data_IF_112629384497
#
_entry.id   IF_112629384497
#
_cell.length_a   1.000
_cell.length_b   1.000
_cell.length_c   1.000
_cell.angle_alpha   90.00
_cell.angle_beta   90.00
_cell.angle_gamma   90.00
#
_symmetry.space_group_name_H-M   'P 1'
#
loop_
_entity.id
_entity.type
_entity.pdbx_description
1 polymer ?
#
# COMPACT_ATOMS: atom_id res chain seq x y z
N UNK A 1 8.14 -25.92 1.27
CA UNK A 1 7.01 -25.24 1.26
C UNK A 1 6.25 -25.93 0.99
N UNK A 2 4.50 -25.43 1.22
CA UNK A 2 3.48 -26.17 0.46
C UNK A 2 3.19 -25.72 -0.71
N UNK A 3 2.37 -26.65 -1.41
CA UNK A 3 1.80 -26.35 -2.77
C UNK A 3 0.58 -25.98 -2.92
N UNK A 4 0.04 -25.04 -3.68
CA UNK A 4 -1.24 -24.98 -4.28
C UNK A 4 -1.97 -25.80 -4.98
N UNK A 5 -3.59 -25.37 -4.94
CA UNK A 5 -4.02 -26.41 -6.14
C UNK A 5 -3.79 -26.69 -7.15
N UNK A 6 -2.51 -25.76 -7.84
CA UNK A 6 -2.49 -25.48 -9.17
C UNK A 6 -0.93 -26.04 -9.21
N UNK A 7 -0.72 -26.32 -8.36
CA UNK A 7 1.11 -27.53 -8.06
C UNK A 7 2.10 -26.29 -8.03
N UNK A 8 1.98 -25.20 -8.06
CA UNK A 8 2.86 -24.09 -7.68
C UNK A 8 3.10 -23.96 -6.11
N UNK A 9 4.60 -23.50 -5.83
CA UNK A 9 4.85 -23.30 -4.34
C UNK A 9 4.14 -22.24 -4.09
N UNK A 10 3.36 -22.35 -2.76
CA UNK A 10 3.02 -21.24 -1.75
C UNK A 10 4.05 -20.12 -1.19
N UNK A 11 5.39 -20.54 -0.89
CA UNK A 11 6.53 -20.09 -0.37
C UNK A 11 6.50 -20.20 0.74
N UNK A 12 5.38 -21.09 1.52
CA UNK A 12 5.06 -20.92 2.73
C UNK A 12 4.40 -22.10 3.83
N UNK A 13 4.24 -22.86 4.55
CA UNK A 13 4.08 -23.93 5.18
C UNK A 13 4.54 -24.29 6.66
N UNK A 14 3.22 -24.78 7.23
CA UNK A 14 3.36 -25.23 8.59
C UNK A 14 4.53 -24.10 9.07
N UNK A 15 3.85 -23.01 9.29
CA UNK A 15 3.99 -21.74 10.22
C UNK A 15 5.69 -20.94 9.76
N UNK A 16 6.55 -21.62 9.04
CA UNK A 16 7.61 -20.42 8.27
C UNK A 16 7.53 -19.99 6.62
N UNK A 17 7.93 -19.14 6.29
CA UNK A 17 8.34 -18.62 4.76
C UNK A 17 9.55 -19.68 4.68
N UNK A 18 9.21 -20.19 3.40
CA UNK A 18 10.40 -20.59 2.53
C UNK A 18 10.52 -20.03 1.17
N UNK A 19 11.90 -19.96 1.05
CA UNK A 19 12.60 -19.28 -0.40
C UNK A 19 13.62 -19.26 -0.48
N UNK A 20 13.74 -19.47 -2.30
CA UNK A 20 15.14 -19.64 -3.03
C UNK A 20 15.82 -18.31 -2.92
N UNK A 21 17.24 -17.92 -2.42
CA UNK A 21 17.80 -16.68 -3.01
C UNK A 21 19.05 -16.50 -3.13
N UNK A 22 19.93 -16.41 -3.97
CA UNK A 22 21.04 -16.60 -4.57
C UNK A 22 21.69 -17.70 -4.54
N UNK A 23 20.82 -18.75 -5.14
CA UNK A 23 20.90 -19.99 -5.06
C UNK A 23 20.89 -20.84 -3.90
N UNK A 24 20.73 -20.23 -2.84
CA UNK A 24 20.51 -21.20 -1.32
C UNK A 24 19.34 -20.71 -0.65
N UNK A 25 18.71 -22.03 0.06
CA UNK A 25 17.50 -22.09 0.32
C UNK A 25 17.54 -21.21 2.20
N UNK A 26 16.43 -20.60 2.09
CA UNK A 26 16.16 -19.47 3.59
C UNK A 26 14.80 -20.43 4.24
N UNK A 27 14.89 -20.25 5.29
CA UNK A 27 13.22 -20.47 6.05
C UNK A 27 13.52 -19.65 7.18
N UNK A 28 12.17 -18.95 7.55
CA UNK A 28 12.17 -18.20 8.18
C UNK A 28 11.00 -18.27 9.02
N UNK A 29 10.79 -17.16 9.83
CA UNK A 29 9.49 -16.40 10.41
C UNK A 29 9.30 -15.36 11.09
N UNK A 30 8.91 -14.06 10.82
CA UNK A 30 9.00 -12.93 11.98
C UNK A 30 7.37 -12.98 12.77
N UNK A 31 7.87 -11.76 13.77
CA UNK A 31 6.41 -11.82 14.73
C UNK A 31 6.68 -10.30 14.92
N UNK A 32 5.62 -9.65 14.95
CA UNK A 32 5.67 -8.32 15.45
C UNK A 32 4.28 -8.07 16.23
N UNK A 33 4.41 -7.02 17.03
CA UNK A 33 3.07 -6.31 18.09
C UNK A 33 3.46 -5.09 18.27
N UNK A 34 2.39 -4.13 18.42
CA UNK A 34 3.21 -2.34 18.65
C UNK A 34 4.20 -2.09 19.65
N UNK A 35 4.93 -3.12 20.38
CA UNK A 35 5.75 -2.89 21.29
C UNK A 35 6.89 -3.78 20.98
N UNK A 36 7.07 -5.08 20.11
CA UNK A 36 7.79 -6.02 20.04
C UNK A 36 7.97 -6.38 18.77
N UNK A 37 9.03 -6.49 18.09
CA UNK A 37 9.52 -7.16 16.97
C UNK A 37 10.40 -8.37 16.92
N UNK A 38 10.58 -9.52 16.52
CA UNK A 38 11.38 -10.41 16.00
C UNK A 38 11.24 -10.96 14.49
N UNK A 39 12.59 -11.95 14.49
CA UNK A 39 13.08 -12.39 13.49
C UNK A 39 13.71 -13.85 13.34
N UNK A 40 13.76 -15.35 12.95
CA UNK A 40 14.27 -16.32 13.30
C UNK A 40 14.56 -16.74 11.65
N UNK A 41 15.64 -16.62 11.15
CA UNK A 41 15.77 -17.37 9.92
C UNK A 41 17.28 -18.47 10.34
N UNK A 42 17.05 -19.61 8.99
CA UNK A 42 17.54 -20.55 8.93
C UNK A 42 18.02 -20.91 7.77
N UNK A 43 18.95 -21.09 7.38
CA UNK A 43 20.01 -21.30 6.22
C UNK A 43 20.48 -23.08 6.55
N UNK A 44 19.33 -24.18 5.84
CA UNK A 44 19.74 -25.47 6.46
C UNK A 44 20.90 -25.67 5.89
N UNK A 45 21.77 -25.57 4.59
CA UNK A 45 22.92 -26.31 3.82
C UNK A 45 24.04 -25.61 4.63
N UNK A 46 23.63 -24.47 5.04
CA UNK A 46 24.89 -23.54 5.87
C UNK A 46 24.99 -24.43 7.47
N UNK A 47 24.08 -24.60 7.56
CA UNK A 47 23.72 -24.93 9.17
C UNK A 47 23.97 -23.71 9.77
N UNK A 48 23.48 -22.19 9.54
CA UNK A 48 23.67 -21.13 9.93
C UNK A 48 22.17 -20.67 10.31
N UNK A 49 21.48 -20.43 11.58
CA UNK A 49 20.61 -19.51 12.14
C UNK A 49 20.84 -18.47 12.87
N UNK A 50 20.21 -17.63 12.38
CA UNK A 50 19.97 -16.22 12.87
C UNK A 50 18.67 -15.62 13.52
N UNK A 51 18.98 -15.57 14.59
CA UNK A 51 18.03 -14.90 15.27
C UNK A 51 17.98 -13.10 16.23
N UNK A 52 17.06 -12.64 15.95
CA UNK A 52 16.78 -11.52 16.27
C UNK A 52 15.68 -10.71 17.33
N UNK A 53 15.63 -10.41 18.48
CA UNK A 53 14.51 -10.10 19.66
C UNK A 53 14.68 -9.08 19.52
N UNK A 54 13.58 -8.02 19.81
CA UNK A 54 13.82 -6.61 19.70
C UNK A 54 12.47 -6.16 20.77
N UNK A 55 12.68 -5.66 22.09
CA UNK A 55 11.86 -4.63 23.05
C UNK A 55 11.26 -3.69 22.43
N UNK A 56 11.20 -2.75 21.14
CA UNK A 56 10.78 -1.64 20.59
C UNK A 56 10.10 -2.00 18.97
N UNK A 57 9.43 -1.54 18.85
CA UNK A 57 8.95 -1.48 17.41
C UNK A 57 9.96 -0.27 16.59
N UNK A 58 10.24 0.57 17.28
CA UNK A 58 11.68 1.09 16.39
C UNK A 58 12.68 0.71 15.86
N UNK A 59 12.68 -0.89 16.16
CA UNK A 59 13.48 -1.75 15.52
C UNK A 59 12.61 -2.75 14.23
N UNK A 60 11.42 -1.84 13.26
CA UNK A 60 10.90 -2.44 12.58
C UNK A 60 11.53 -3.51 11.43
N UNK A 61 12.66 -2.77 11.67
CA UNK A 61 13.44 -3.73 10.66
C UNK A 61 14.31 -4.93 10.49
N UNK A 62 14.20 -5.84 11.77
CA UNK A 62 14.23 -6.68 12.00
C UNK A 62 14.64 -7.78 11.39
N UNK A 63 13.74 -8.02 9.91
CA UNK A 63 14.30 -8.65 9.40
C UNK A 63 15.26 -8.69 7.94
N UNK A 64 15.19 -7.28 7.90
CA UNK A 64 16.49 -6.77 7.10
C UNK A 64 17.84 -7.00 7.87
N UNK A 65 17.51 -6.66 8.96
CA UNK A 65 19.29 -6.85 9.69
C UNK A 65 19.38 -8.30 10.00
N UNK A 66 18.24 -9.41 10.00
CA UNK A 66 18.48 -10.90 10.26
C UNK A 66 19.33 -10.99 8.69
N UNK A 67 18.79 -10.69 7.76
CA UNK A 67 19.20 -11.31 6.57
C UNK A 67 20.57 -10.45 6.43
N UNK A 68 20.83 -9.16 6.77
CA UNK A 68 22.17 -8.51 6.53
C UNK A 68 22.99 -9.51 7.30
N UNK A 69 22.58 -9.84 8.43
CA UNK A 69 23.51 -10.78 9.60
C UNK A 69 24.35 -12.03 8.49
N UNK A 70 22.48 -12.45 8.09
CA UNK A 70 22.73 -14.27 7.87
C UNK A 70 24.07 -13.93 6.75
N UNK A 71 23.95 -13.04 5.47
CA UNK A 71 25.21 -12.79 3.94
C UNK A 71 25.75 -12.14 4.83
N UNK A 72 26.61 -11.84 5.69
CA UNK A 72 27.56 -11.68 6.20
C UNK A 72 28.23 -12.53 6.72
N UNK A 73 27.89 -13.62 7.40
CA UNK A 73 28.26 -15.11 8.04
C UNK A 73 28.25 -16.06 6.81
N UNK A 74 27.81 -15.77 5.55
CA UNK A 74 27.56 -16.81 4.90
C UNK A 74 28.58 -16.65 3.53
N UNK A 75 29.58 -14.90 3.44
CA UNK A 75 29.96 -14.22 3.10
C UNK A 75 29.33 -14.40 1.50
N UNK A 76 28.05 -14.34 1.54
CA UNK A 76 27.17 -13.64 0.57
C UNK A 76 27.54 -12.22 0.33
N UNK A 77 27.92 -12.01 -0.55
CA UNK A 77 27.73 -10.29 -0.85
C UNK A 77 26.36 -10.48 -1.60
N UNK A 78 25.71 -9.67 -0.76
CA UNK A 78 23.66 -9.08 -1.05
C UNK A 78 24.42 -8.99 -2.28
N UNK A 79 23.95 -9.46 -2.99
CA UNK A 79 23.43 -9.01 -4.12
C UNK A 79 22.31 -7.13 -3.94
N UNK A 80 23.17 -6.59 -3.42
CA UNK A 80 22.57 -5.43 -3.47
C UNK A 80 22.13 -4.96 -4.68
N UNK A 81 20.97 -4.83 -5.25
CA UNK A 81 20.72 -4.29 -6.20
C UNK A 81 21.41 -3.71 -7.19
N UNK A 82 22.55 -4.44 -8.31
CA UNK A 82 23.56 -3.70 -8.68
C UNK A 82 23.13 -1.86 -8.51
N UNK A 83 24.03 -1.19 -7.78
CA UNK A 83 23.24 -0.04 -7.46
C UNK A 83 22.78 0.88 -8.70
N UNK A 84 21.49 0.62 -9.23
CA UNK A 84 21.08 0.60 -10.93
C UNK A 84 22.05 1.27 -11.35
N UNK A 85 22.90 0.82 -12.70
CA UNK A 85 23.86 1.93 -13.03
C UNK A 85 23.28 3.17 -13.85
N UNK A 86 23.42 4.66 -12.76
CA UNK A 86 23.05 5.32 -12.02
C UNK A 86 21.84 5.87 -13.41
N UNK A 87 20.27 5.67 -13.44
CA UNK A 87 19.87 5.52 -14.68
C UNK A 87 19.49 7.16 -14.86
N UNK A 88 20.26 7.44 -15.63
CA UNK A 88 20.13 9.10 -16.43
C UNK A 88 18.85 8.92 -17.29
N UNK A 89 17.74 9.78 -17.11
CA UNK A 89 16.89 10.16 -18.05
C UNK A 89 17.36 11.45 -18.63
N UNK A 90 16.66 12.12 -19.99
CA UNK A 90 16.61 13.02 -20.28
C UNK A 90 14.79 13.95 -19.45
N UNK A 91 15.51 14.46 -19.09
CA UNK A 91 14.36 14.95 -17.94
C UNK A 91 14.04 16.48 -18.75
N UNK A 92 12.54 16.45 -18.76
CA UNK A 92 11.82 17.84 -19.25
C UNK A 92 11.89 19.12 -18.20
N UNK A 93 12.38 20.11 -18.56
CA UNK A 93 11.99 21.15 -17.22
C UNK A 93 10.18 21.50 -17.29
N UNK A 94 9.56 21.37 -16.41
CA UNK A 94 8.49 21.72 -16.25
C UNK A 94 8.25 22.80 -14.86
N UNK A 95 6.96 23.74 -15.54
CA UNK A 95 6.88 25.00 -14.06
C UNK A 95 6.01 24.31 -13.26
N UNK A 96 5.84 25.25 -12.16
CA UNK A 96 4.88 24.89 -11.09
C UNK A 96 3.64 24.20 -11.37
N UNK A 97 3.58 25.24 -12.37
CA UNK A 97 1.83 25.57 -13.26
C UNK A 97 1.73 24.41 -13.96
N UNK A 98 2.55 23.90 -14.58
CA UNK A 98 2.42 22.48 -15.28
C UNK A 98 2.74 21.47 -14.55
N UNK A 99 2.86 21.56 -13.51
CA UNK A 99 3.13 20.16 -11.91
C UNK A 99 1.89 20.41 -11.72
N UNK A 100 1.37 21.55 -11.02
CA UNK A 100 0.06 21.47 -10.78
C UNK A 100 -1.07 21.01 -11.03
N UNK A 101 -0.96 20.78 -12.50
CA UNK A 101 -2.05 19.65 -13.22
C UNK A 101 -2.27 18.36 -13.05
N UNK A 102 -1.12 17.62 -12.11
CA UNK A 102 -1.22 16.49 -11.91
C UNK A 102 -1.13 16.60 -10.22
N UNK A 103 -1.90 17.79 -9.24
CA UNK A 103 -1.84 17.54 -8.18
C UNK A 103 -3.24 16.98 -7.74
N UNK A 104 -3.33 16.26 -7.07
CA UNK A 104 -4.53 15.17 -6.27
C UNK A 104 -4.27 14.00 -5.76
N UNK A 105 -5.56 12.95 -5.73
CA UNK A 105 -5.79 12.15 -4.71
C UNK A 105 -6.20 10.80 -6.55
N UNK A 106 -5.21 9.94 -6.04
CA UNK A 106 -5.23 8.84 -7.27
C UNK A 106 -5.86 7.53 -6.55
N UNK A 107 -6.49 6.97 -7.17
CA UNK A 107 -6.87 5.82 -6.39
C UNK A 107 -7.10 4.35 -7.32
N UNK A 108 -6.88 2.97 -7.08
CA UNK A 108 -6.98 1.91 -7.48
C UNK A 108 -8.03 1.01 -6.81
N UNK A 109 -8.79 0.47 -7.11
CA UNK A 109 -9.86 -0.59 -6.68
C UNK A 109 -10.07 -1.58 -7.73
N UNK A 110 -9.55 -2.67 -7.09
CA UNK A 110 -10.03 -4.52 -7.66
C UNK A 110 -10.96 -4.77 -6.56
N UNK A 111 -11.93 -5.52 -6.80
CA UNK A 111 -13.10 -6.39 -6.01
C UNK A 111 -11.66 -7.19 -5.45
N UNK A 112 -12.02 -6.92 -4.11
CA UNK A 112 -11.73 -8.23 -3.22
C UNK A 112 -10.36 -7.68 -2.46
N UNK A 113 -9.47 -6.44 -2.85
CA UNK A 113 -8.26 -5.42 -2.55
C UNK A 113 -8.31 -4.93 -1.83
N UNK A 114 -7.36 -4.52 -1.22
CA UNK A 114 -7.28 -3.18 -0.42
C UNK A 114 -7.30 -2.04 -0.64
N UNK A 115 -7.82 -1.97 -2.10
CA UNK A 115 -7.22 -0.79 -2.55
C UNK A 115 -6.26 -0.01 -2.30
N UNK A 116 -5.44 0.52 -3.43
CA UNK A 116 -4.33 1.50 -3.23
C UNK A 116 -4.68 2.55 -3.55
N UNK A 117 -3.87 3.79 -2.81
CA UNK A 117 -3.74 5.13 -2.43
C UNK A 117 -2.90 5.67 -2.83
N UNK A 118 -2.85 6.93 -3.43
CA UNK A 118 -1.80 8.08 -4.40
C UNK A 118 -1.95 9.15 -3.89
N UNK A 119 -1.20 9.59 -2.99
CA UNK A 119 -1.36 11.17 -3.45
C UNK A 119 -0.08 12.23 -3.85
N UNK A 120 -0.23 13.05 -5.21
CA UNK A 120 0.70 13.53 -5.89
C UNK A 120 0.80 15.31 -5.11
N UNK A 121 1.37 15.81 -5.01
CA UNK A 121 1.62 17.23 -4.32
C UNK A 121 3.13 17.97 -5.02
N UNK A 122 3.10 19.16 -5.24
CA UNK A 122 3.95 19.56 -5.44
C UNK A 122 4.76 20.35 -4.54
N UNK A 123 5.77 20.08 -4.54
CA UNK A 123 6.79 20.96 -3.24
C UNK A 123 7.99 21.02 -4.19
N UNK A 124 8.28 22.47 -3.48
CA UNK A 124 10.29 23.39 -3.53
C UNK A 124 10.25 22.69 -5.58
N UNK A 125 9.47 23.02 -6.09
CA UNK A 125 8.96 22.76 -7.74
C UNK A 125 9.03 21.18 -7.97
N UNK A 126 9.05 20.15 -7.47
CA UNK A 126 9.20 19.00 -7.54
C UNK A 126 8.22 18.23 -7.41
N UNK A 127 7.17 17.66 -8.48
CA UNK A 127 6.03 16.82 -7.97
C UNK A 127 6.11 15.01 -7.43
N UNK A 128 5.85 15.43 -5.81
CA UNK A 128 5.61 14.08 -5.16
C UNK A 128 4.99 13.39 -5.23
N UNK A 129 4.91 11.67 -5.16
CA UNK A 129 3.87 10.79 -4.93
C UNK A 129 4.08 9.97 -3.66
N UNK A 130 2.82 10.17 -2.96
CA UNK A 130 3.05 9.60 -1.67
C UNK A 130 2.38 8.36 -1.85
N UNK A 131 2.04 7.19 -1.25
CA UNK A 131 1.16 6.12 -0.73
C UNK A 131 0.76 5.84 0.28
N UNK A 132 1.07 6.47 1.40
CA UNK A 132 1.17 6.74 2.84
C UNK A 132 1.52 7.88 3.19
N UNK A 133 0.42 8.59 4.13
CA UNK A 133 1.01 9.79 5.16
C UNK A 133 2.45 10.19 6.05
N UNK A 134 2.59 8.57 6.33
CA UNK A 134 3.70 9.00 7.26
C UNK A 134 5.23 8.60 6.02
N UNK A 135 5.07 8.02 4.81
CA UNK A 135 5.89 8.22 3.91
C UNK A 135 6.72 9.65 3.12
N UNK A 136 7.62 9.69 3.05
CA UNK A 136 8.03 10.67 2.59
C UNK A 136 8.18 10.98 1.25
N UNK A 137 7.23 10.38 0.62
CA UNK A 137 6.80 10.06 -0.76
C UNK A 137 7.91 9.65 -2.04
N UNK A 138 8.21 9.57 -3.02
CA UNK A 138 8.84 9.64 -4.41
C UNK A 138 8.74 10.67 -5.31
N UNK A 139 9.74 11.43 -5.26
CA UNK A 139 9.92 12.84 -6.65
C UNK A 139 9.70 12.00 -7.43
N UNK A 140 8.88 12.80 -8.30
CA UNK A 140 9.11 12.41 -9.78
C UNK A 140 9.81 13.22 -10.39
N UNK A 141 10.32 12.38 -11.63
CA UNK A 141 11.21 13.62 -12.54
C UNK A 141 10.44 13.37 -13.64
N UNK A 142 9.97 14.49 -14.41
CA UNK A 142 9.49 14.82 -16.03
C UNK A 142 10.73 14.23 -16.56
N UNK A 143 9.76 13.38 -17.68
CA UNK A 143 11.02 13.22 -18.88
C UNK A 143 9.88 12.98 -20.08
N UNK A 144 8.95 13.35 -19.96
CA UNK A 144 7.85 14.60 -20.74
C UNK A 144 6.54 14.84 -20.42
N UNK A 145 5.93 15.78 -20.90
CA UNK A 145 4.76 16.43 -20.26
C UNK A 145 4.11 15.70 -19.27
N UNK A 146 3.84 14.62 -19.35
CA UNK A 146 2.66 13.81 -19.20
C UNK A 146 3.35 12.17 -18.25
N UNK A 147 4.36 11.79 -18.46
CA UNK A 147 5.66 10.95 -18.28
C UNK A 147 6.52 11.40 -17.55
N UNK A 148 6.72 10.89 -15.99
CA UNK A 148 7.88 10.85 -14.96
C UNK A 148 8.17 9.28 -14.56
N UNK A 149 9.25 9.51 -14.03
CA UNK A 149 10.12 8.83 -13.33
C UNK A 149 10.34 8.83 -11.97
N UNK A 150 10.44 7.67 -11.41
CA UNK A 150 10.67 7.54 -10.33
C UNK A 150 11.89 6.24 -9.68
N UNK A 151 12.69 6.21 -8.58
CA UNK A 151 13.13 5.52 -8.22
C UNK A 151 12.80 5.38 -6.81
N UNK A 152 12.04 3.88 -6.92
CA UNK A 152 11.48 3.22 -5.55
C UNK A 152 12.16 3.01 -4.57
N UNK A 153 12.26 2.34 -3.06
CA UNK A 153 13.35 2.18 -2.08
C UNK A 153 14.20 0.98 -2.29
N UNK A 154 14.24 0.49 -3.36
CA UNK A 154 14.54 -0.78 -3.79
C UNK A 154 15.69 -0.97 -5.08
N UNK A 155 15.79 0.79 -5.33
CA UNK A 155 16.53 1.25 -6.65
C UNK A 155 15.53 0.88 -8.10
N UNK A 156 14.41 0.34 -8.06
CA UNK A 156 13.90 0.07 -9.06
C UNK A 156 13.33 0.92 -9.74
N UNK A 157 13.43 1.11 -10.97
CA UNK A 157 12.48 2.66 -11.75
C UNK A 157 11.37 2.06 -12.08
N UNK A 158 10.33 3.63 -11.98
CA UNK A 158 9.27 3.00 -11.72
C UNK A 158 8.27 4.33 -12.69
N UNK A 159 7.79 3.89 -13.86
CA UNK A 159 7.02 4.83 -14.61
C UNK A 159 5.96 5.28 -14.51
N UNK A 160 5.65 6.60 -14.60
CA UNK A 160 4.16 7.48 -14.32
C UNK A 160 3.74 7.64 -15.83
N UNK A 161 2.65 7.30 -16.36
CA UNK A 161 2.22 8.10 -17.14
C UNK A 161 0.51 8.79 -17.07
N UNK A 162 0.71 10.02 -16.94
CA UNK A 162 -0.83 10.44 -16.86
C UNK A 162 -1.39 10.35 -17.54
N UNK A 163 -3.08 10.52 -17.72
CA UNK A 163 -4.15 10.67 -18.47
C UNK A 163 -4.50 11.47 -18.76
N UNK A 164 -5.32 12.12 -19.58
CA UNK A 164 -6.16 13.18 -19.73
C UNK A 164 -7.32 12.83 -20.80
N UNK A 165 -8.41 13.46 -20.60
CA UNK A 165 -9.55 13.46 -21.26
C UNK A 165 -10.39 13.95 -21.90
N UNK A 166 -10.53 15.09 -22.72
CA UNK A 166 -11.09 16.00 -23.04
C UNK A 166 -10.23 17.43 -21.83
N UNK A 167 -9.04 17.67 -22.11
CA UNK A 167 -8.56 18.31 -20.83
C UNK A 167 -8.36 17.90 -19.23
N UNK A 168 -9.25 16.59 -18.92
CA UNK A 168 -9.31 16.81 -17.64
C UNK A 168 -8.34 15.31 -17.41
N UNK A 169 -7.60 15.30 -16.04
CA UNK A 169 -7.13 14.84 -15.37
C UNK A 169 -8.25 13.12 -15.17
N UNK A 170 -7.86 11.69 -15.48
CA UNK A 170 -8.76 10.87 -15.69
C UNK A 170 -7.41 9.68 -14.73
N UNK A 171 -6.70 10.03 -14.67
CA UNK A 171 -5.58 9.27 -14.17
C UNK A 171 -3.90 9.18 -14.25
N UNK A 172 -3.63 7.99 -13.79
CA UNK A 172 -2.57 7.86 -14.17
C UNK A 172 -2.19 6.38 -14.14
N UNK A 173 -0.70 5.42 -15.23
CA UNK A 173 -0.56 4.92 -15.14
C UNK A 173 0.51 4.32 -14.63
N UNK A 174 1.29 2.95 -13.50
CA UNK A 174 2.45 2.81 -13.33
C UNK A 174 2.65 1.60 -13.41
N UNK A 175 4.00 1.81 -14.15
CA UNK A 175 4.58 0.34 -14.68
C UNK A 175 5.97 0.29 -13.92
N UNK A 176 5.88 -1.02 -13.83
CA UNK A 176 7.51 -0.92 -13.87
C UNK A 176 7.87 -2.60 -14.67
N UNK A 177 9.57 -1.91 -15.00
CA UNK A 177 9.92 -3.14 -15.63
C UNK A 177 9.66 -4.64 -15.35
N UNK A 178 9.72 -5.00 -14.32
CA UNK A 178 9.39 -5.96 -13.99
C UNK A 178 7.77 -6.96 -13.81
N UNK A 179 7.00 -6.08 -13.58
CA UNK A 179 5.20 -6.45 -14.07
C UNK A 179 5.14 -6.10 -15.07
N UNK A 180 4.40 -7.51 -15.60
CA UNK A 180 3.96 -7.51 -17.53
C UNK A 180 2.46 -6.65 -17.62
N UNK A 181 2.03 -6.14 -16.07
CA UNK A 181 0.77 -5.54 -16.27
C UNK A 181 0.66 -4.62 -15.17
N UNK A 182 0.49 -3.62 -16.14
CA UNK A 182 0.86 -1.92 -15.19
C UNK A 182 -0.78 -1.85 -14.41
N UNK A 183 -0.50 -0.62 -13.17
CA UNK A 183 -1.50 -0.38 -12.65
C UNK A 183 -2.18 1.16 -12.67
N UNK A 184 -3.50 0.58 -13.14
CA UNK A 184 -4.18 1.73 -13.72
C UNK A 184 -4.75 2.88 -12.80
N UNK A 185 -4.34 3.73 -11.91
CA UNK A 185 -5.17 4.70 -10.94
C UNK A 185 -5.83 5.58 -11.72
N UNK A 186 -7.05 6.12 -10.88
CA UNK A 186 -8.13 6.73 -11.27
C UNK A 186 -7.86 7.93 -10.71
N UNK A 187 -7.78 9.14 -11.06
CA UNK A 187 -8.26 10.43 -10.56
C UNK A 187 -9.33 10.76 -9.94
N UNK A 188 -8.97 11.03 -8.83
CA UNK A 188 -10.37 11.30 -8.02
C UNK A 188 -10.53 12.54 -7.46
N UNK A 189 -11.50 13.03 -8.50
CA UNK A 189 -11.68 14.57 -8.26
C UNK A 189 -12.48 14.77 -7.25
N UNK A 190 -12.47 15.83 -6.38
CA UNK A 190 -12.56 16.22 -5.22
C UNK A 190 -14.11 16.26 -5.14
N UNK A 191 -14.03 15.02 -4.51
CA UNK A 191 -15.99 14.21 -4.47
C UNK A 191 -15.89 14.31 -2.72
N UNK A 192 -16.85 15.68 -2.95
CA UNK A 192 -17.74 15.93 -1.24
C UNK A 192 -19.08 15.67 -1.08
N UNK A 193 -19.22 14.49 -0.73
CA UNK A 193 -20.64 13.80 -0.72
C UNK A 193 -20.85 14.62 0.63
N UNK A 194 -22.42 14.29 1.14
CA UNK A 194 -23.15 14.83 2.08
C UNK A 194 -22.40 14.00 3.33
N UNK A 195 -21.50 14.41 4.19
CA UNK A 195 -20.80 13.67 5.36
C UNK A 195 -21.73 12.72 5.77
N UNK A 196 -23.31 13.37 6.58
CA UNK A 196 -24.38 12.89 7.01
C UNK A 196 -25.05 11.82 6.65
N UNK A 197 -24.77 11.33 5.38
CA UNK A 197 -24.87 10.13 4.86
C UNK A 197 -24.60 8.76 5.24
N UNK A 198 -23.52 9.14 5.69
CA UNK A 198 -22.57 7.49 5.58
C UNK A 198 -22.53 7.05 7.41
N UNK A 199 -23.07 8.60 8.24
CA UNK A 199 -23.33 8.57 9.73
C UNK A 199 -24.11 7.13 10.17
N UNK A 200 -23.97 6.77 11.17
CA UNK A 200 -24.79 5.34 11.83
C UNK A 200 -24.17 4.77 12.26
N UNK A 201 -24.32 3.39 12.98
CA UNK A 201 -23.96 2.27 13.45
C UNK A 201 -23.98 1.00 12.43
N UNK A 202 -23.39 0.59 12.04
CA UNK A 202 -23.29 -0.80 11.05
C UNK A 202 -22.78 -1.67 11.71
N UNK A 203 -23.64 -3.24 12.00
CA UNK A 203 -23.78 -4.42 12.46
C UNK A 203 -23.17 -5.33 11.69
N UNK A 204 -22.78 -6.38 11.96
CA UNK A 204 -22.76 -7.73 11.44
C UNK A 204 -23.88 -8.85 12.18
N UNK A 205 -24.45 -8.90 11.56
CA UNK A 205 -25.22 -10.22 11.97
C UNK A 205 -25.21 -11.42 13.07
N UNK A 206 -24.20 -11.97 11.96
CA UNK A 206 -23.11 -13.53 12.89
C UNK A 206 -22.13 -13.40 13.96
N UNK A 207 -21.43 -12.04 13.54
CA UNK A 207 -20.04 -12.29 14.55
C UNK A 207 -20.70 -10.80 15.83
N UNK A 208 -22.11 -10.42 15.50
CA UNK A 208 -22.20 -8.83 16.32
C UNK A 208 -21.06 -7.79 16.60
N UNK A 209 -20.37 -7.95 15.47
CA UNK A 209 -19.42 -7.01 15.20
C UNK A 209 -20.44 -5.48 14.93
N UNK A 210 -19.54 -4.55 15.66
CA UNK A 210 -20.10 -3.47 15.61
C UNK A 210 -18.88 -1.53 14.69
N UNK A 211 -19.42 -1.56 13.92
CA UNK A 211 -18.64 -0.27 13.24
C UNK A 211 -20.04 1.18 13.54
N UNK A 212 -19.39 2.27 14.30
CA UNK A 212 -19.31 3.61 14.21
C UNK A 212 -18.86 4.36 13.34
N UNK A 213 -19.76 5.10 12.45
CA UNK A 213 -19.66 6.08 10.82
C UNK A 213 -19.65 7.31 12.21
N UNK A 214 -18.58 8.35 12.61
CA UNK A 214 -19.21 9.33 12.90
C UNK A 214 -18.52 10.95 11.99
N UNK A 215 -18.50 11.74 12.22
CA UNK A 215 -18.01 13.44 11.14
C UNK A 215 -17.09 13.86 12.44
N UNK A 216 -15.92 14.08 12.36
CA UNK A 216 -14.98 15.35 12.84
C UNK A 216 -14.23 16.11 12.46
N UNK A 217 -14.27 17.56 12.89
CA UNK A 217 -13.22 18.15 12.04
C UNK A 217 -13.46 17.90 10.27
N UNK A 218 -14.91 17.87 9.93
CA UNK A 218 -15.17 17.74 8.72
C UNK A 218 -14.94 16.77 8.15
N UNK A 219 -13.78 15.48 8.61
CA UNK A 219 -13.66 13.67 8.19
C UNK A 219 -14.77 13.23 8.64
N UNK A 220 -14.23 11.92 7.90
CA UNK A 220 -15.46 10.88 8.69
C UNK A 220 -14.21 9.48 9.47
N UNK A 221 -15.01 9.49 10.32
CA UNK A 221 -14.59 8.05 11.19
C UNK A 221 -14.91 6.87 11.80
N UNK A 222 -14.15 6.27 11.37
CA UNK A 222 -14.25 4.98 11.78
C UNK A 222 -14.72 4.19 13.40
N UNK A 223 -15.43 4.26 14.11
CA UNK A 223 -14.72 3.47 15.29
C UNK A 223 -14.88 2.25 15.68
N UNK A 224 -13.91 1.02 15.85
CA UNK A 224 -14.23 0.51 16.40
C UNK A 224 -13.50 0.26 17.79
N UNK A 225 -14.48 -0.21 18.79
CA UNK A 225 -14.20 -0.15 20.24
C UNK A 225 -13.31 1.25 20.33
N UNK A 226 -12.04 0.99 20.89
CA UNK A 226 -10.79 2.05 21.42
C UNK A 226 -10.82 2.81 20.06
N UNK A 227 -10.31 2.54 19.11
CA UNK A 227 -9.68 2.58 17.69
C UNK A 227 -10.54 3.61 16.79
N UNK A 228 -9.56 4.35 16.74
CA UNK A 228 -10.40 5.59 15.41
C UNK A 228 -9.88 5.96 14.45
N UNK A 229 -10.13 5.29 13.33
CA UNK A 229 -9.67 5.27 11.82
C UNK A 229 -10.01 6.63 11.36
N UNK A 230 -9.33 7.46 10.30
CA UNK A 230 -10.17 8.52 9.89
C UNK A 230 -9.50 8.48 8.94
N UNK A 231 -10.89 8.34 7.99
CA UNK A 231 -11.57 7.82 6.97
C UNK A 231 -11.40 9.05 5.60
N UNK A 232 -10.59 9.00 4.65
CA UNK A 232 -10.01 9.91 3.34
C UNK A 232 -10.87 9.31 2.43
N UNK A 233 -11.98 10.53 1.50
CA UNK A 233 -12.35 10.42 0.23
C UNK A 233 -11.79 9.62 -0.84
N UNK A 234 -12.02 8.20 -0.98
CA UNK A 234 -11.30 7.54 -1.99
C UNK A 234 -11.97 7.61 -3.71
N UNK A 235 -13.15 7.94 -3.79
CA UNK A 235 -13.90 8.29 -4.81
C UNK A 235 -15.62 8.20 -4.29
N UNK A 236 -16.75 8.28 -4.97
CA UNK A 236 -18.22 8.21 -4.55
C UNK A 236 -18.50 7.16 -3.70
N UNK A 237 -18.89 7.08 -2.37
CA UNK A 237 -19.10 5.81 -1.45
C UNK A 237 -17.67 5.21 -0.85
N UNK A 238 -16.25 5.44 -1.38
CA UNK A 238 -15.43 4.88 -1.34
C UNK A 238 -14.47 5.36 -0.25
N UNK A 239 -13.83 4.96 0.46
CA UNK A 239 -12.92 5.23 1.57
C UNK A 239 -11.62 5.34 2.06
N UNK A 240 -11.00 5.54 2.26
CA UNK A 240 -9.56 5.23 2.39
C UNK A 240 -9.12 5.09 4.16
N UNK A 241 -8.57 3.94 4.29
CA UNK A 241 -7.72 4.63 5.83
C UNK A 241 -6.11 4.34 5.63
N UNK A 242 -5.37 5.33 5.69
CA UNK A 242 -4.04 5.20 5.51
C UNK A 242 -3.27 4.18 6.57
N UNK A 243 -3.58 4.14 7.83
CA UNK A 243 -2.50 3.86 8.52
C UNK A 243 -2.17 2.18 8.78
N UNK A 244 -3.44 1.87 8.30
CA UNK A 244 -3.39 -0.01 8.45
C UNK A 244 -3.40 -0.47 6.95
N UNK A 245 -3.95 0.75 5.60
CA UNK A 245 -4.42 0.11 4.42
C UNK A 245 -5.52 -0.50 4.24
N UNK A 246 -6.69 0.34 5.16
CA UNK A 246 -8.51 -0.22 4.94
C UNK A 246 -8.82 0.21 4.19
N UNK A 247 -9.35 -0.40 3.19
CA UNK A 247 -10.83 0.25 2.13
C UNK A 247 -12.29 -0.19 2.87
N UNK A 248 -13.10 0.93 2.68
CA UNK A 248 -14.51 1.40 2.89
C UNK A 248 -15.19 1.34 1.68
N UNK A 249 -16.14 0.37 1.61
CA UNK A 249 -16.63 0.77 0.42
C UNK A 249 -18.41 0.95 0.97
N UNK A 250 -19.00 1.87 0.82
CA UNK A 250 -20.16 2.12 1.18
C UNK A 250 -21.08 1.89 -0.10
N UNK A 251 -22.43 1.59 0.48
CA UNK A 251 -23.39 1.02 -0.79
C UNK A 251 -24.79 1.30 -0.85
N UNK A 252 -25.45 1.86 -1.59
CA UNK A 252 -26.78 2.14 -1.39
C UNK A 252 -28.05 1.35 -1.77
N UNK A 253 -29.10 1.82 -1.63
CA UNK A 253 -30.13 1.28 -1.99
C UNK A 253 -30.52 2.16 -3.08
N UNK A 254 -31.79 1.48 -4.01
CA UNK A 254 -32.96 2.08 -4.60
C UNK A 254 -32.96 3.58 -4.82
N UNK A 255 -33.44 4.08 -3.19
CA UNK A 255 -33.58 5.41 -3.14
C UNK A 255 -32.26 6.32 -2.64
N UNK A 256 -30.89 5.98 -2.91
CA UNK A 256 -29.84 6.53 -2.76
C UNK A 256 -29.52 6.75 -0.90
N UNK A 257 -30.19 5.67 -0.62
CA UNK A 257 -29.95 5.59 0.90
C UNK A 257 -28.57 4.63 1.03
N UNK A 258 -27.78 5.65 2.41
CA UNK A 258 -26.31 4.18 2.27
C UNK A 258 -26.93 2.88 3.06
N UNK A 259 -27.30 1.82 2.79
CA UNK A 259 -27.48 0.63 3.84
C UNK A 259 -26.67 -0.04 4.27
N UNK A 260 -25.18 -0.65 3.77
CA UNK A 260 -24.26 -1.01 4.01
C UNK A 260 -22.79 -0.84 3.72
N UNK A 261 -21.81 -1.59 4.15
CA UNK A 261 -20.76 -1.20 4.11
C UNK A 261 -19.95 -2.42 4.32
N UNK A 262 -18.85 -2.23 3.04
CA UNK A 262 -18.16 -3.22 3.13
C UNK A 262 -16.55 -3.00 3.31
N UNK A 263 -15.97 -3.88 4.49
CA UNK A 263 -14.43 -3.56 4.86
C UNK A 263 -13.62 -4.37 4.26
N UNK A 264 -12.41 -3.79 3.67
CA UNK A 264 -11.52 -4.85 2.95
C UNK A 264 -10.14 -4.34 3.80
N UNK A 265 -9.67 -5.30 5.11
CA UNK A 265 -8.27 -4.81 5.81
C UNK A 265 -7.16 -5.85 5.47
N UNK A 266 -6.12 -5.95 5.59
CA UNK A 266 -4.54 -6.54 5.68
C UNK A 266 -5.36 -8.36 5.95
N UNK A 267 -6.03 -8.27 6.80
CA UNK A 267 -6.31 -9.38 7.38
C UNK A 267 -7.62 -10.04 6.93
N UNK A 268 -8.50 -9.34 6.45
CA UNK A 268 -9.96 -10.00 6.07
C UNK A 268 -10.31 -9.19 4.60
N UNK A 269 -11.04 -9.69 4.03
CA UNK A 269 -11.77 -9.09 2.83
C UNK A 269 -13.28 -9.44 2.86
N UNK A 270 -13.92 -8.47 2.06
CA UNK A 270 -15.36 -8.42 2.07
C UNK A 270 -16.34 -8.70 3.61
N UNK A 271 -15.51 -7.79 4.30
CA UNK A 271 -16.26 -7.73 5.88
C UNK A 271 -17.77 -6.81 5.38
N UNK A 272 -18.68 -7.53 5.45
CA UNK A 272 -20.06 -6.74 5.06
C UNK A 272 -20.67 -6.78 6.54
N UNK A 273 -20.76 -5.09 7.05
CA UNK A 273 -21.56 -4.36 7.79
C UNK A 273 -22.64 -3.93 7.25
N UNK A 274 -24.30 -3.81 7.88
CA UNK A 274 -24.89 -3.15 7.69
C UNK A 274 -25.88 -2.40 8.59
N UNK A 275 -26.24 -0.76 7.98
CA UNK A 275 -26.78 0.07 8.67
C UNK A 275 -27.81 0.01 9.60
N UNK A 276 -27.55 0.24 11.05
CA UNK A 276 -28.95 0.29 12.21
C UNK A 276 -29.58 1.62 11.62
#
# INVERSE_FOLDING_TARGET
PTHLNDGSSSGYGYGVSVSEREGVRWVEHGGDNDIQTSIIIRVPEHQLSVVILANSNRYADTSEKGWALAHHCLGIQSSGANAPEAMTWDTLALSAEQLSRYEGIYGYVRPNSLGVWREAKVKEGTLWMTGAPSHPGLPLLPVAENHFVAINREGRALHLYFEEEAGKLKGFREEFPTYEVPFEFKYLANHSPSLKAYRGIYHHADTGARLQIRTRKGKLQARVRLMRLTLIPFGTDQYYEPGEGTLFLFERDENGLVTKLTVNARDFRNFTVYKE
#
